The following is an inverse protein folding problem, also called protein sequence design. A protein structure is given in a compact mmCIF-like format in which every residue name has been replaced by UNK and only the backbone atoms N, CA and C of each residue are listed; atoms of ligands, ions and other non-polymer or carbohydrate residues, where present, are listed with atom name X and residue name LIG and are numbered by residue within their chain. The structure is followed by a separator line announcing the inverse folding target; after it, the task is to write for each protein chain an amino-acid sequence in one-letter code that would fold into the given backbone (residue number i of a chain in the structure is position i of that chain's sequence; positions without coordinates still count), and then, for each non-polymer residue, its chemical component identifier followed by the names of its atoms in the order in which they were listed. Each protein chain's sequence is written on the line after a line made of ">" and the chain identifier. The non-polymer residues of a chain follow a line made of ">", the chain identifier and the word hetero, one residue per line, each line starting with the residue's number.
data_IF_054106642153
#
_entry.id   IF_054106642153
#
_cell.length_a   1.000
_cell.length_b   1.000
_cell.length_c   1.000
_cell.angle_alpha   90.00
_cell.angle_beta   90.00
_cell.angle_gamma   90.00
#
_symmetry.space_group_name_H-M   'P 1'
#
loop_
_entity.id
_entity.type
_entity.pdbx_description
1 polymer ?
#
# COMPACT_ATOMS: atom_id res chain seq x y z
N UNK A 1 -35.51 -17.29 -43.05
CA UNK A 1 -34.87 -17.58 -42.04
C UNK A 1 -33.67 -16.12 -41.74
N UNK A 2 -33.56 -15.39 -41.16
CA UNK A 2 -32.81 -14.55 -40.91
C UNK A 2 -31.42 -15.11 -40.43
N UNK A 3 -30.53 -14.86 -41.06
CA UNK A 3 -29.18 -15.58 -40.65
C UNK A 3 -28.37 -14.69 -39.32
N UNK A 4 -28.52 -14.30 -38.59
CA UNK A 4 -28.18 -13.38 -37.79
C UNK A 4 -26.26 -13.56 -37.57
N UNK A 5 -25.72 -12.20 -37.95
CA UNK A 5 -24.40 -12.41 -38.23
C UNK A 5 -23.87 -12.93 -36.82
N UNK A 6 -22.31 -12.66 -37.23
CA UNK A 6 -21.61 -13.72 -35.76
C UNK A 6 -21.44 -12.55 -34.63
N UNK A 7 -21.61 -10.91 -35.81
CA UNK A 7 -21.53 -9.23 -34.59
C UNK A 7 -22.77 -9.69 -33.82
N UNK A 8 -23.91 -10.04 -34.31
CA UNK A 8 -24.96 -9.86 -33.77
C UNK A 8 -25.38 -10.39 -32.25
N UNK A 9 -24.45 -11.70 -32.31
CA UNK A 9 -24.46 -12.50 -30.76
C UNK A 9 -23.38 -11.70 -30.26
N UNK A 10 -22.32 -11.31 -30.40
CA UNK A 10 -21.03 -10.97 -29.50
C UNK A 10 -21.94 -9.34 -28.88
N UNK A 11 -22.36 -8.60 -30.10
CA UNK A 11 -23.44 -7.68 -29.55
C UNK A 11 -23.99 -8.26 -27.77
N UNK A 12 -25.31 -9.21 -28.07
CA UNK A 12 -26.01 -9.52 -27.18
C UNK A 12 -24.91 -10.01 -25.79
N UNK A 13 -24.03 -11.21 -26.15
CA UNK A 13 -23.23 -11.22 -24.86
C UNK A 13 -22.64 -10.15 -24.40
N UNK A 14 -21.99 -9.51 -25.25
CA UNK A 14 -21.68 -8.48 -24.53
C UNK A 14 -22.38 -7.55 -23.70
N UNK A 15 -23.65 -7.28 -23.89
CA UNK A 15 -24.60 -6.41 -23.10
C UNK A 15 -25.29 -7.25 -21.83
N UNK A 16 -25.50 -8.49 -22.17
CA UNK A 16 -25.84 -9.07 -20.77
C UNK A 16 -24.48 -9.72 -19.84
N UNK A 17 -23.61 -9.35 -20.20
CA UNK A 17 -22.18 -9.20 -19.48
C UNK A 17 -22.22 -7.75 -18.51
N UNK A 18 -22.21 -6.60 -19.02
CA UNK A 18 -22.97 -5.44 -19.28
C UNK A 18 -24.03 -5.02 -17.78
N UNK A 19 -25.34 -5.80 -18.17
CA UNK A 19 -26.18 -5.73 -17.15
C UNK A 19 -26.16 -6.32 -16.21
N UNK A 20 -25.00 -7.28 -15.95
CA UNK A 20 -24.82 -8.29 -14.80
C UNK A 20 -23.20 -7.12 -14.04
N UNK A 21 -23.09 -6.39 -14.28
CA UNK A 21 -22.43 -5.26 -13.72
C UNK A 21 -20.84 -5.54 -14.29
N UNK A 22 -20.79 -6.40 -14.99
CA UNK A 22 -19.47 -6.86 -15.87
C UNK A 22 -18.82 -5.33 -16.72
N UNK A 23 -17.44 -4.96 -16.24
CA UNK A 23 -16.63 -3.99 -17.21
C UNK A 23 -15.46 -4.78 -18.07
N UNK A 24 -15.25 -4.46 -18.99
CA UNK A 24 -14.07 -4.82 -19.95
C UNK A 24 -12.94 -4.26 -19.65
N UNK A 25 -11.89 -5.30 -19.34
CA UNK A 25 -10.47 -4.50 -19.07
C UNK A 25 -10.11 -5.48 -20.43
N UNK A 26 -8.54 -4.91 -20.30
CA UNK A 26 -7.84 -5.81 -21.54
C UNK A 26 -6.60 -5.44 -21.06
N UNK A 27 -5.60 -6.72 -20.53
CA UNK A 27 -4.11 -6.78 -20.69
C UNK A 27 -3.66 -7.19 -21.46
N UNK A 28 -2.24 -7.04 -21.28
CA UNK A 28 -0.87 -7.12 -22.25
C UNK A 28 -0.61 -9.04 -21.49
N UNK A 29 -0.13 -9.85 -21.89
CA UNK A 29 0.45 -10.91 -20.97
C UNK A 29 1.31 -11.85 -21.87
N UNK A 30 2.15 -12.59 -21.22
CA UNK A 30 2.84 -13.33 -22.04
C UNK A 30 2.07 -14.55 -22.39
N UNK A 31 2.61 -15.32 -23.73
CA UNK A 31 1.48 -16.00 -24.34
C UNK A 31 1.32 -17.76 -23.14
N UNK A 32 2.10 -18.11 -22.69
CA UNK A 32 2.37 -18.92 -21.53
C UNK A 32 1.85 -19.03 -20.11
N UNK A 33 1.32 -17.17 -20.20
CA UNK A 33 -0.15 -16.91 -18.74
C UNK A 33 -1.25 -17.29 -19.33
N UNK A 34 -1.68 -17.33 -20.86
CA UNK A 34 -2.97 -17.06 -21.05
C UNK A 34 -3.91 -17.91 -20.72
N UNK A 35 -3.29 -19.64 -20.39
CA UNK A 35 -4.50 -20.12 -19.35
C UNK A 35 -4.83 -19.67 -17.69
N UNK A 36 -3.94 -19.16 -17.67
CA UNK A 36 -3.60 -18.38 -15.88
C UNK A 36 -4.67 -17.45 -16.62
N UNK A 37 -4.48 -16.55 -16.69
CA UNK A 37 -5.33 -15.32 -17.07
C UNK A 37 -7.08 -15.90 -17.56
N UNK A 38 -7.21 -16.98 -18.19
CA UNK A 38 -8.61 -17.39 -18.11
C UNK A 38 -9.11 -17.87 -16.87
N UNK A 39 -8.50 -18.43 -15.75
CA UNK A 39 -8.69 -19.39 -14.66
C UNK A 39 -9.02 -17.62 -13.70
N UNK A 40 -8.35 -16.75 -13.68
CA UNK A 40 -8.13 -15.24 -12.96
C UNK A 40 -9.70 -14.71 -13.34
N UNK A 41 -9.92 -14.68 -14.77
CA UNK A 41 -11.02 -13.85 -15.19
C UNK A 41 -12.48 -14.54 -14.99
N UNK A 42 -12.35 -16.57 -14.79
CA UNK A 42 -13.78 -16.82 -14.43
C UNK A 42 -13.88 -16.55 -12.93
N UNK A 43 -13.25 -16.45 -11.97
CA UNK A 43 -12.93 -15.90 -10.39
C UNK A 43 -13.64 -14.47 -10.27
N UNK A 44 -12.95 -13.91 -10.94
CA UNK A 44 -13.80 -11.69 -10.85
C UNK A 44 -15.03 -12.25 -11.63
N UNK A 45 -15.48 -13.13 -12.13
CA UNK A 45 -17.21 -13.22 -12.71
C UNK A 45 -17.91 -13.38 -11.03
N UNK A 46 -17.51 -14.11 -10.32
CA UNK A 46 -18.01 -14.25 -9.19
C UNK A 46 -18.34 -13.13 -7.98
N UNK A 47 -19.08 -12.65 -7.29
CA UNK A 47 -19.40 -12.49 -6.02
C UNK A 47 -18.54 -12.32 -5.26
N UNK A 48 -18.17 -11.27 -4.93
CA UNK A 48 -16.95 -11.02 -3.55
C UNK A 48 -17.08 -11.90 -2.69
N UNK A 49 -18.31 -12.19 -1.61
CA UNK A 49 -18.34 -12.78 -1.28
C UNK A 49 -18.27 -14.56 -1.01
N UNK A 50 -18.02 -15.06 -2.74
CA UNK A 50 -17.43 -16.15 -2.88
C UNK A 50 -15.88 -16.12 -2.81
N UNK A 51 -15.53 -15.09 -3.55
CA UNK A 51 -14.13 -14.96 -3.66
C UNK A 51 -13.03 -15.28 -2.30
N UNK A 52 -13.87 -14.34 -1.55
CA UNK A 52 -13.46 -14.31 0.13
C UNK A 52 -13.20 -16.35 0.73
N UNK A 53 -14.27 -16.56 0.50
CA UNK A 53 -14.49 -18.12 0.71
C UNK A 53 -12.86 -19.36 -0.19
N UNK A 54 -13.06 -18.97 -1.33
CA UNK A 54 -12.23 -19.56 -1.91
C UNK A 54 -10.91 -19.62 -1.74
N UNK A 55 -10.29 -18.16 -1.41
CA UNK A 55 -9.01 -17.45 -1.07
C UNK A 55 -8.61 -18.52 0.44
N UNK A 56 -9.35 -18.98 1.39
CA UNK A 56 -8.74 -20.05 2.14
C UNK A 56 -8.45 -21.30 2.25
N UNK A 57 -9.09 -22.14 0.49
CA UNK A 57 -8.78 -23.56 0.83
C UNK A 57 -8.19 -23.16 -0.53
N UNK A 58 -7.60 -22.06 -1.20
CA UNK A 58 -6.36 -22.63 -2.59
C UNK A 58 -5.06 -22.00 -1.96
N UNK A 59 -4.68 -21.11 -0.98
CA UNK A 59 -3.96 -20.42 -0.63
C UNK A 59 -3.14 -19.31 -1.58
N UNK A 60 -4.12 -18.80 -2.33
CA UNK A 60 -3.40 -17.99 -3.41
C UNK A 60 -4.17 -16.38 -3.07
N UNK A 61 -3.76 -15.94 -1.98
CA UNK A 61 -3.74 -14.58 -1.97
C UNK A 61 -3.98 -13.64 -2.48
N UNK A 62 -5.36 -13.08 -2.65
CA UNK A 62 -5.33 -12.03 -3.27
C UNK A 62 -4.94 -10.77 -2.75
N UNK A 63 -4.28 -9.51 -3.55
CA UNK A 63 -3.25 -9.07 -3.20
C UNK A 63 -4.07 -8.19 -2.47
N UNK A 64 -3.87 -8.12 -0.83
CA UNK A 64 -4.47 -7.13 -0.20
C UNK A 64 -4.12 -6.19 -0.07
N UNK A 65 -5.07 -4.88 -0.54
CA UNK A 65 -5.29 -3.43 -0.04
C UNK A 65 -5.18 -3.42 1.20
N UNK A 66 -4.01 -3.02 1.94
CA UNK A 66 -4.21 -2.25 3.07
C UNK A 66 -4.96 -1.07 3.28
N UNK A 67 -5.66 -1.44 4.93
CA UNK A 67 -6.39 -0.34 5.24
C UNK A 67 -5.46 0.01 7.09
N UNK A 68 -5.67 0.96 7.27
CA UNK A 68 -4.90 1.42 8.19
C UNK A 68 -5.48 0.73 10.01
N UNK A 69 -6.83 -0.14 9.99
CA UNK A 69 -6.94 -0.97 10.51
C UNK A 69 -6.24 -2.37 10.07
N UNK A 70 -6.49 -2.89 9.22
CA UNK A 70 -6.02 -3.97 8.69
C UNK A 70 -4.67 -4.13 8.83
N UNK A 71 -3.74 -3.02 8.34
CA UNK A 71 -2.04 -3.05 9.15
C UNK A 71 -1.89 -2.76 10.66
N UNK A 72 -2.63 -2.28 11.17
CA UNK A 72 -2.24 -2.13 12.36
C UNK A 72 -2.24 -4.05 13.23
N UNK A 73 -3.66 -4.55 12.98
CA UNK A 73 -3.96 -5.84 13.29
C UNK A 73 -2.79 -6.88 12.54
N UNK A 74 -1.92 -6.54 11.74
CA UNK A 74 -1.33 -7.59 11.01
C UNK A 74 0.45 -7.25 11.75
N UNK A 75 0.74 -5.77 11.78
CA UNK A 75 1.89 -5.51 12.61
C UNK A 75 1.83 -6.27 13.72
N UNK A 76 0.56 -5.51 14.49
CA UNK A 76 0.66 -5.61 16.14
C UNK A 76 0.65 -7.33 16.37
N UNK A 77 0.67 -7.83 15.20
CA UNK A 77 1.14 -9.62 15.53
C UNK A 77 2.58 -9.89 15.24
N UNK A 78 3.12 -9.57 14.61
CA UNK A 78 4.61 -9.68 14.33
C UNK A 78 5.34 -10.13 15.37
N UNK A 79 7.09 -10.04 15.54
CA UNK A 79 7.74 -10.17 16.69
C UNK A 79 7.98 -9.04 17.15
N UNK A 80 8.59 -7.77 16.42
CA UNK A 80 8.55 -6.53 16.59
C UNK A 80 7.96 -6.13 17.52
N UNK A 81 6.48 -6.02 17.41
CA UNK A 81 5.82 -5.26 18.59
C UNK A 81 5.18 -6.62 19.46
N UNK A 82 5.48 -7.52 19.19
CA UNK A 82 5.23 -8.72 20.48
C UNK A 82 6.05 -9.06 21.70
N UNK A 83 7.71 -8.60 21.52
CA UNK A 83 8.36 -8.41 21.85
C UNK A 83 8.50 -7.08 22.96
N UNK A 84 8.02 -6.30 22.34
CA UNK A 84 8.21 -4.71 23.21
C UNK A 84 8.88 -3.95 22.61
N UNK A 85 9.88 -4.33 21.48
CA UNK A 85 10.65 -3.20 20.94
C UNK A 85 10.09 -2.32 20.06
N UNK A 86 9.08 -2.36 19.90
CA UNK A 86 8.42 -0.92 18.96
C UNK A 86 6.70 -1.43 19.74
N UNK A 87 5.73 -0.37 19.88
CA UNK A 87 4.87 0.49 19.77
C UNK A 87 3.88 0.26 18.72
N UNK A 88 2.61 0.57 18.99
CA UNK A 88 2.05 0.63 18.24
C UNK A 88 0.64 1.02 18.48
N UNK A 89 -0.22 2.12 17.82
CA UNK A 89 -1.54 2.34 18.27
C UNK A 89 -1.99 3.31 17.31
N UNK A 90 -3.49 2.44 17.09
CA UNK A 90 -4.55 3.22 15.96
C UNK A 90 -4.89 4.70 16.24
N UNK A 91 -4.38 5.76 15.19
CA UNK A 91 -5.31 7.11 15.79
C UNK A 91 -6.35 6.85 14.69
N UNK A 92 -7.19 6.97 15.35
CA UNK A 92 -8.87 7.51 14.69
C UNK A 92 -9.69 8.54 14.56
N UNK A 93 -9.15 8.59 13.52
CA UNK A 93 -10.08 10.06 12.85
C UNK A 93 -10.86 10.33 11.17
N UNK A 94 -10.95 11.43 10.74
CA UNK A 94 -11.29 10.97 8.81
C UNK A 94 -10.74 10.16 8.38
N UNK A 95 -9.27 10.44 8.96
CA UNK A 95 -8.01 9.56 7.59
C UNK A 95 -7.75 9.06 9.52
N UNK A 96 -7.56 7.78 9.05
CA UNK A 96 -7.02 6.98 10.04
C UNK A 96 -5.41 7.02 9.69
N UNK A 97 -4.46 6.93 10.70
CA UNK A 97 -3.65 6.19 10.58
C UNK A 97 -3.00 5.38 12.04
N UNK A 98 -1.47 5.33 12.10
CA UNK A 98 -1.07 4.55 12.94
C UNK A 98 0.40 5.27 13.57
N UNK A 99 0.70 5.00 14.69
CA UNK A 99 1.77 5.93 15.59
C UNK A 99 2.25 4.71 15.94
N UNK A 100 3.66 4.96 15.75
CA UNK A 100 4.29 3.94 15.95
C UNK A 100 6.09 4.18 16.74
N UNK A 101 6.07 3.35 17.93
CA UNK A 101 6.98 4.17 18.97
C UNK A 101 8.58 3.29 18.60
N UNK A 102 9.63 3.61 18.06
CA UNK A 102 10.49 2.10 17.93
C UNK A 102 11.57 2.62 19.26
N UNK A 103 11.11 1.84 20.26
CA UNK A 103 11.81 2.01 21.24
C UNK A 103 13.81 1.62 21.43
N UNK A 104 14.29 1.28 20.65
CA UNK A 104 15.53 0.43 20.56
C UNK A 104 16.34 1.98 19.88
N UNK A 105 15.61 3.08 19.57
CA UNK A 105 15.76 3.90 18.37
C UNK A 105 15.61 5.40 19.66
N UNK A 106 15.32 5.59 20.57
CA UNK A 106 14.98 6.28 21.69
C UNK A 106 14.04 6.80 21.30
N UNK A 107 12.53 5.87 21.27
CA UNK A 107 11.31 6.20 21.24
C UNK A 107 11.25 7.24 19.90
N UNK A 108 12.00 6.91 18.86
CA UNK A 108 11.60 7.37 17.73
C UNK A 108 9.81 7.20 17.12
N UNK A 109 9.33 8.29 16.89
CA UNK A 109 8.17 8.28 16.16
C UNK A 109 8.54 8.31 15.12
N UNK A 110 7.53 7.16 14.60
CA UNK A 110 6.82 6.86 13.17
C UNK A 110 5.46 6.65 12.80
N UNK A 111 4.95 7.42 11.68
CA UNK A 111 3.71 7.37 11.09
C UNK A 111 3.47 6.67 10.29
N UNK A 112 2.30 6.36 10.02
CA UNK A 112 1.92 5.19 8.93
C UNK A 112 0.55 6.05 8.96
N UNK A 113 0.64 5.97 7.08
CA UNK A 113 -0.89 6.26 6.79
C UNK A 113 -1.12 5.61 5.76
N UNK A 114 -2.43 5.07 5.33
CA UNK A 114 -2.61 4.43 4.30
C UNK A 114 -3.72 5.64 3.28
N UNK A 115 -3.04 5.91 1.88
CA UNK A 115 -3.82 6.91 1.24
C UNK A 115 -4.21 6.66 -0.21
N UNK A 116 -4.90 6.05 -0.32
CA UNK A 116 -5.42 5.69 -1.80
C UNK A 116 -5.07 4.01 -1.95
N UNK A 117 -3.73 4.32 -2.94
CA UNK A 117 -3.36 2.95 -3.50
C UNK A 117 -1.47 2.90 -2.77
N UNK A 118 -1.09 3.71 -1.88
CA UNK A 118 0.24 3.87 -0.99
C UNK A 118 -0.33 3.61 0.47
N UNK A 119 0.86 3.36 0.68
CA UNK A 119 1.00 3.45 2.53
C UNK A 119 2.12 4.48 2.68
N UNK A 120 2.17 5.38 2.86
CA UNK A 120 3.19 6.26 3.66
C UNK A 120 3.82 5.81 4.79
N UNK A 121 5.38 5.82 4.85
CA UNK A 121 5.95 5.81 6.10
C UNK A 121 6.58 7.12 7.13
N UNK A 122 6.14 7.31 7.89
CA UNK A 122 7.34 9.06 8.40
C UNK A 122 7.72 8.97 9.21
N UNK A 123 8.67 9.39 9.49
CA UNK A 123 9.43 9.67 10.69
C UNK A 123 10.19 10.65 11.33
N UNK A 124 9.67 11.71 12.34
CA UNK A 124 10.04 13.06 12.63
C UNK A 124 11.04 12.65 13.58
N UNK A 125 12.54 13.43 12.38
CA UNK A 125 13.69 13.42 12.82
C UNK A 125 14.08 14.27 14.37
N UNK A 126 14.32 15.35 13.47
CA UNK A 126 14.56 16.47 14.55
C UNK A 126 14.44 18.10 14.59
N UNK A 127 14.51 19.50 14.60
CA UNK A 127 13.73 20.36 14.43
C UNK A 127 15.31 20.79 13.56
N UNK A 128 15.24 21.20 12.21
CA UNK A 128 16.22 22.28 11.68
C UNK A 128 17.12 23.04 12.40
N UNK A 129 16.40 23.84 13.15
CA UNK A 129 17.54 24.26 13.96
C UNK A 129 18.29 24.04 15.22
N UNK A 130 18.18 22.70 14.79
CA UNK A 130 19.32 21.75 16.15
C UNK A 130 20.72 21.08 15.27
N UNK A 131 20.37 21.74 13.74
CA UNK A 131 21.97 21.50 12.51
C UNK A 131 22.52 22.45 12.80
N UNK A 132 23.83 22.68 13.14
CA UNK A 132 24.68 23.68 13.06
C UNK A 132 24.87 24.25 11.77
N UNK A 133 24.82 23.65 10.54
CA UNK A 133 25.04 23.85 9.36
C UNK A 133 24.38 23.35 8.45
N UNK A 134 22.83 23.94 8.36
CA UNK A 134 21.45 23.44 7.43
C UNK A 134 22.07 23.25 5.99
N UNK A 135 22.80 24.33 6.05
CA UNK A 135 23.12 24.42 4.31
C UNK A 135 24.31 23.23 3.54
N UNK A 136 25.15 23.15 4.30
CA UNK A 136 26.28 21.64 4.08
C UNK A 136 25.07 20.56 4.10
N UNK A 137 24.14 20.46 5.37
CA UNK A 137 23.62 19.56 5.82
C UNK A 137 22.42 19.32 4.42
N UNK A 138 21.77 20.26 4.14
CA UNK A 138 21.15 19.97 2.79
C UNK A 138 21.94 19.63 1.51
N UNK A 139 23.05 20.22 1.06
CA UNK A 139 23.36 19.66 0.14
C UNK A 139 24.00 18.25 0.08
N UNK A 140 23.93 17.90 1.03
CA UNK A 140 24.74 16.18 1.52
C UNK A 140 23.61 15.39 1.21
N UNK A 141 22.14 15.22 1.74
CA UNK A 141 20.74 15.39 1.95
C UNK A 141 20.80 14.85 0.18
N UNK A 142 20.89 16.30 -0.24
CA UNK A 142 20.26 15.78 -1.75
C UNK A 142 21.94 15.66 -2.70
N UNK A 143 22.35 15.35 -2.13
CA UNK A 143 23.76 14.64 -3.01
C UNK A 143 23.38 12.67 -3.20
N UNK A 144 23.16 12.58 -1.61
CA UNK A 144 23.20 11.35 -1.04
C UNK A 144 21.74 10.41 -1.10
N UNK A 145 20.60 11.06 -1.60
CA UNK A 145 19.03 10.56 -1.78
C UNK A 145 19.24 9.29 -2.15
N UNK A 146 20.24 9.07 -3.25
CA UNK A 146 20.04 7.86 -4.22
C UNK A 146 20.10 6.89 -3.26
N UNK A 147 21.51 7.08 -2.10
CA UNK A 147 21.78 5.57 -1.30
C UNK A 147 20.62 5.16 -0.61
N UNK A 148 19.09 5.76 -0.40
CA UNK A 148 18.42 5.20 -0.02
C UNK A 148 16.71 5.72 -0.53
N UNK A 149 16.90 4.14 -1.63
CA UNK A 149 15.58 4.37 -2.83
C UNK A 149 14.65 4.58 -2.30
N UNK A 150 13.91 3.97 -1.58
CA UNK A 150 12.97 4.23 -0.92
C UNK A 150 12.34 4.79 0.03
N UNK A 151 13.37 5.31 0.47
CA UNK A 151 13.46 6.65 1.66
C UNK A 151 13.59 8.56 1.34
N UNK A 152 13.39 8.98 1.24
CA UNK A 152 13.90 10.42 1.23
C UNK A 152 13.55 11.54 2.64
N UNK A 153 15.02 12.22 3.00
CA UNK A 153 14.65 13.14 4.17
C UNK A 153 14.22 14.68 3.24
N UNK A 154 13.15 15.11 4.19
CA UNK A 154 12.11 16.06 4.03
C UNK A 154 12.34 17.19 4.49
N UNK A 155 12.34 18.64 4.73
CA UNK A 155 12.48 19.47 5.51
C UNK A 155 10.84 20.07 5.16
N UNK A 156 10.50 19.83 6.74
CA UNK A 156 8.77 20.00 6.96
C UNK A 156 8.54 21.40 7.81
N UNK A 157 7.52 22.01 7.59
CA UNK A 157 7.10 23.28 8.10
C UNK A 157 5.73 22.51 9.50
N UNK A 158 6.30 22.03 10.85
CA UNK A 158 5.09 22.04 11.45
C UNK A 158 4.03 22.95 11.82
N UNK A 159 3.51 22.13 12.73
CA UNK A 159 1.50 23.67 12.77
C UNK A 159 2.20 24.40 13.82
N UNK A 160 3.23 23.86 14.39
CA UNK A 160 3.70 25.35 15.72
C UNK A 160 4.81 25.95 15.28
N UNK A 161 4.84 25.94 13.65
CA UNK A 161 5.39 26.66 12.53
C UNK A 161 7.45 26.78 12.82
N UNK A 162 7.73 25.39 13.37
CA UNK A 162 8.89 24.82 13.46
C UNK A 162 9.46 24.27 11.96
N UNK A 163 10.48 24.43 11.80
CA UNK A 163 10.78 23.65 10.20
C UNK A 163 11.59 22.21 10.91
N UNK A 164 11.15 21.13 10.84
CA UNK A 164 11.94 19.81 11.09
C UNK A 164 11.89 18.83 10.14
N UNK A 165 13.17 18.21 9.83
CA UNK A 165 13.68 16.98 9.22
C UNK A 165 12.90 15.84 9.50
N UNK A 166 12.24 15.58 8.27
CA UNK A 166 11.18 14.23 8.27
C UNK A 166 11.97 13.16 7.49
N UNK A 167 12.09 12.02 7.52
CA UNK A 167 12.30 10.70 6.52
C UNK A 167 10.60 10.46 6.32
N UNK A 168 10.85 10.09 4.93
CA UNK A 168 9.47 9.50 4.42
C UNK A 168 9.67 8.46 2.86
N UNK A 169 8.65 7.36 3.25
CA UNK A 169 8.97 6.43 2.40
C UNK A 169 7.59 5.98 1.88
N UNK A 170 7.46 5.33 1.02
CA UNK A 170 6.03 5.07 -0.01
C UNK A 170 6.31 3.65 -0.69
N UNK A 171 5.01 2.95 -0.12
CA UNK A 171 5.23 1.74 -0.88
C UNK A 171 4.03 1.31 -1.41
N UNK A 172 3.60 0.43 -2.41
CA UNK A 172 2.15 -0.15 -2.45
C UNK A 172 1.61 -0.27 -1.56
N UNK A 173 -0.25 -0.38 -1.31
CA UNK A 173 -0.96 -0.92 -0.65
C UNK A 173 -1.04 -2.56 -0.99
N UNK A 174 -0.59 -2.60 -1.79
CA UNK A 174 -0.66 -3.78 -2.76
C UNK A 174 0.58 -4.86 -2.04
N UNK A 175 1.56 -3.84 -1.33
CA UNK A 175 2.76 -4.69 -0.78
C UNK A 175 2.31 -5.92 0.32
N UNK A 176 3.36 -6.77 0.35
CA UNK A 176 3.28 -7.50 1.58
C UNK A 176 3.59 -7.17 2.66
N UNK A 177 3.13 -7.88 4.11
CA UNK A 177 3.57 -7.28 5.21
C UNK A 177 5.01 -7.48 5.05
N UNK A 178 5.41 -8.05 4.69
CA UNK A 178 7.36 -8.08 4.97
C UNK A 178 7.90 -6.89 4.63
N UNK A 179 7.39 -6.63 3.37
CA UNK A 179 7.79 -5.24 3.01
C UNK A 179 7.65 -3.80 3.37
N UNK A 180 6.87 -3.64 4.35
CA UNK A 180 5.92 -2.86 5.36
C UNK A 180 6.64 -2.93 6.54
N UNK A 181 7.61 -4.08 6.88
CA UNK A 181 8.01 -3.93 7.81
C UNK A 181 9.73 -4.00 7.94
N UNK A 182 9.96 -3.82 6.88
CA UNK A 182 11.26 -3.65 5.92
C UNK A 182 11.75 -2.31 6.28
N UNK A 183 10.33 -1.49 5.14
CA UNK A 183 10.76 -0.04 5.61
C UNK A 183 10.72 1.11 6.72
#
# INVERSE_FOLDING_TARGET
>A
MDNKSSAHYQRLYRQRLREQGLVKKEVWILPEHAPLLVAFERKLRQPQSLLASMEKEEGMSMPQVWTAQALHEALAATELFQSGQAGIELIQGADASLHITMREYGDLPLFIAVFGEQIIVEALLWPAADVKDAASFNEEVLRTHKLFPLSSIGLEKMVDGRDCYTMFGALSASSVLSNVVQE
#
